data_IF_567453874999
#
_entry.id   IF_567453874999
#
_cell.length_a   1.000
_cell.length_b   1.000
_cell.length_c   1.000
_cell.angle_alpha   90.00
_cell.angle_beta   90.00
_cell.angle_gamma   90.00
#
_symmetry.space_group_name_H-M   'P 1'
#
loop_
_entity.id
_entity.type
_entity.pdbx_description
1 polymer ?
#
# COMPACT_ATOMS: atom_id res chain seq x y z
N UNK A 1 39.06 -1.24 13.28
CA UNK A 1 38.21 -1.33 14.39
C UNK A 1 37.56 0.14 14.41
N UNK A 2 38.35 1.28 14.50
CA UNK A 2 37.03 2.52 15.20
C UNK A 2 36.13 2.79 14.18
N UNK A 3 36.63 2.78 12.69
CA UNK A 3 35.58 2.91 11.52
C UNK A 3 34.09 1.87 11.48
N UNK A 4 34.72 0.80 11.86
CA UNK A 4 33.36 -0.14 12.20
C UNK A 4 32.52 0.18 13.26
N UNK A 5 32.60 0.67 14.48
CA UNK A 5 32.28 1.26 15.42
C UNK A 5 31.42 2.54 15.45
N UNK A 6 31.98 3.47 14.59
CA UNK A 6 31.37 4.42 14.18
C UNK A 6 30.07 3.89 13.53
N UNK A 7 30.37 3.08 12.42
CA UNK A 7 29.40 3.01 11.38
C UNK A 7 28.20 2.17 12.31
N UNK A 8 28.24 1.56 13.17
CA UNK A 8 27.34 0.59 14.01
C UNK A 8 26.41 1.72 15.02
N UNK A 9 27.52 2.94 15.50
CA UNK A 9 26.79 4.24 16.07
C UNK A 9 25.68 5.01 15.01
N UNK A 10 26.37 5.31 13.18
CA UNK A 10 25.53 5.42 12.22
C UNK A 10 24.04 4.89 12.39
N UNK A 11 24.48 3.25 12.24
CA UNK A 11 23.32 2.46 11.28
C UNK A 11 22.07 2.22 12.68
N UNK A 12 22.55 2.46 14.47
CA UNK A 12 21.93 2.07 15.66
C UNK A 12 21.30 3.67 15.16
N UNK A 13 22.01 4.87 15.75
CA UNK A 13 20.82 6.23 15.45
C UNK A 13 19.95 6.68 14.18
N UNK A 14 20.33 6.27 12.75
CA UNK A 14 19.36 5.79 11.45
C UNK A 14 18.37 5.04 12.14
N UNK A 15 18.44 3.93 12.56
CA UNK A 15 16.95 3.02 13.12
C UNK A 15 16.66 3.66 14.17
N UNK A 16 17.47 3.99 14.90
CA UNK A 16 16.22 4.30 16.14
C UNK A 16 15.65 5.77 15.91
N UNK A 17 16.19 6.72 14.74
CA UNK A 17 15.44 7.99 14.53
C UNK A 17 14.23 7.58 13.52
N UNK A 18 14.52 6.60 12.61
CA UNK A 18 13.40 6.42 11.98
C UNK A 18 12.20 5.55 12.66
N UNK A 19 12.65 4.98 13.67
CA UNK A 19 11.91 4.09 14.89
C UNK A 19 10.46 5.04 15.41
N UNK A 20 11.19 5.88 15.92
CA UNK A 20 10.72 6.84 16.65
C UNK A 20 9.45 8.05 16.18
N UNK A 21 10.34 8.34 14.84
CA UNK A 21 9.67 9.09 13.91
C UNK A 21 8.46 8.58 13.55
N UNK A 22 8.37 7.05 13.28
CA UNK A 22 7.27 5.96 13.10
C UNK A 22 6.04 5.91 14.00
N UNK A 23 6.22 5.86 15.31
CA UNK A 23 5.60 6.43 15.83
C UNK A 23 4.11 6.77 16.52
N UNK A 24 3.99 8.09 15.54
CA UNK A 24 3.57 9.14 15.54
C UNK A 24 2.38 9.00 14.09
N UNK A 25 2.90 8.78 13.35
CA UNK A 25 2.26 7.38 11.92
C UNK A 25 1.58 6.68 12.44
N UNK A 26 2.26 5.82 12.93
CA UNK A 26 1.56 4.56 13.61
C UNK A 26 0.55 5.09 14.65
N UNK A 27 0.12 6.00 15.76
CA UNK A 27 -0.98 6.59 16.34
C UNK A 27 -1.64 6.87 15.58
N UNK A 28 -1.71 7.77 14.27
CA UNK A 28 -2.38 8.40 13.15
C UNK A 28 -3.04 7.12 12.56
N UNK A 29 -2.68 6.09 12.15
CA UNK A 29 -3.09 5.12 11.55
C UNK A 29 -3.76 4.62 12.25
N UNK A 30 -3.46 4.07 13.85
CA UNK A 30 -4.78 3.24 14.46
C UNK A 30 -5.81 4.15 14.98
N UNK A 31 -5.94 5.50 14.68
CA UNK A 31 -7.28 6.50 15.27
C UNK A 31 -7.69 6.75 13.84
N UNK A 32 -7.30 6.95 12.68
CA UNK A 32 -8.11 6.98 11.22
C UNK A 32 -8.43 5.55 11.04
N UNK A 33 -7.89 4.09 11.42
CA UNK A 33 -8.93 2.70 11.14
C UNK A 33 -9.63 2.93 11.80
N UNK A 34 -9.19 2.42 13.63
CA UNK A 34 -10.68 2.86 14.25
C UNK A 34 -11.55 3.86 13.61
N UNK A 35 -12.06 5.17 13.64
CA UNK A 35 -12.72 5.85 12.82
C UNK A 35 -13.15 4.81 11.26
N UNK A 36 -12.54 4.34 11.38
CA UNK A 36 -12.77 4.03 9.12
C UNK A 36 -13.87 2.43 10.03
N UNK A 37 -13.44 1.70 10.66
CA UNK A 37 -14.10 0.69 11.46
C UNK A 37 -14.90 0.57 12.05
N UNK A 38 -15.33 1.68 12.78
CA UNK A 38 -16.62 2.43 13.23
C UNK A 38 -17.74 2.79 12.15
N UNK A 39 -17.99 2.97 10.94
CA UNK A 39 -18.44 3.16 10.18
C UNK A 39 -19.42 2.24 9.63
N UNK A 40 -20.99 2.50 9.93
CA UNK A 40 -21.97 1.28 9.71
C UNK A 40 -22.50 1.04 8.13
N UNK A 41 -22.04 2.55 7.24
CA UNK A 41 -22.27 2.36 6.04
C UNK A 41 -21.02 1.95 5.03
N UNK A 42 -20.08 1.08 5.73
CA UNK A 42 -18.76 0.59 4.94
C UNK A 42 -19.03 -1.20 4.98
N UNK A 43 -18.82 -1.76 3.61
CA UNK A 43 -19.29 -3.24 3.56
C UNK A 43 -17.63 -3.55 4.37
N UNK A 44 -18.49 -4.75 5.31
CA UNK A 44 -17.51 -5.48 5.93
C UNK A 44 -16.49 -5.81 5.20
N UNK A 45 -16.07 -6.44 4.02
CA UNK A 45 -15.37 -6.77 2.72
C UNK A 45 -14.35 -5.73 3.01
N UNK A 46 -14.45 -4.33 3.10
CA UNK A 46 -13.73 -3.61 2.90
C UNK A 46 -13.19 -3.34 4.10
N UNK A 47 -13.79 -2.81 5.40
CA UNK A 47 -13.10 -3.36 6.96
C UNK A 47 -12.31 -4.22 6.74
N UNK A 48 -11.95 -5.46 6.59
CA UNK A 48 -11.02 -6.44 6.58
C UNK A 48 -10.28 -6.57 5.80
N UNK A 49 -9.98 -5.91 4.84
CA UNK A 49 -8.97 -5.44 3.82
C UNK A 49 -7.98 -3.99 4.87
N UNK A 50 -8.87 -3.61 5.27
CA UNK A 50 -8.07 -2.42 6.21
C UNK A 50 -7.36 -3.20 7.49
N UNK A 51 -8.39 -4.01 8.40
CA UNK A 51 -7.94 -4.39 9.11
C UNK A 51 -6.14 -5.49 9.03
N UNK A 52 -6.31 -5.63 7.45
CA UNK A 52 -5.14 -6.81 7.50
C UNK A 52 -4.05 -5.81 6.73
N UNK A 53 -4.33 -4.80 6.16
CA UNK A 53 -3.21 -3.95 6.00
C UNK A 53 -2.73 -3.21 7.08
N UNK A 54 -3.73 -2.69 8.08
CA UNK A 54 -3.19 -1.90 9.62
C UNK A 54 -1.87 -2.70 10.34
N UNK A 55 -2.47 -4.33 10.24
CA UNK A 55 -1.88 -5.33 10.89
C UNK A 55 -0.26 -5.25 10.19
N UNK A 56 -0.28 -5.38 8.88
CA UNK A 56 0.49 -5.87 8.26
C UNK A 56 1.85 -4.42 7.62
N UNK A 57 0.76 -3.55 7.95
CA UNK A 57 1.93 -2.37 7.48
C UNK A 57 3.27 -2.23 8.69
N UNK A 58 3.20 -2.86 9.79
CA UNK A 58 3.75 -2.66 10.87
C UNK A 58 5.36 -3.93 10.36
N UNK A 59 5.10 -4.78 9.00
CA UNK A 59 6.53 -5.76 8.65
C UNK A 59 6.96 -4.80 7.39
N UNK A 60 8.52 -4.98 7.73
CA UNK A 60 9.50 -4.36 6.62
C UNK A 60 8.96 -5.10 5.42
N UNK A 61 8.56 -6.32 5.03
CA UNK A 61 8.37 -6.85 3.85
C UNK A 61 7.30 -6.93 3.02
N UNK A 62 6.09 -6.04 4.24
CA UNK A 62 4.88 -5.46 3.17
C UNK A 62 5.06 -4.33 2.29
N UNK A 63 5.76 -3.50 2.35
CA UNK A 63 5.51 -2.10 1.62
C UNK A 63 6.42 -2.64 -0.23
N UNK A 64 7.76 -3.23 0.27
CA UNK A 64 8.06 -4.30 -0.88
C UNK A 64 7.16 -4.97 -1.86
N UNK A 65 6.64 -6.19 -1.02
CA UNK A 65 5.69 -6.86 -1.66
C UNK A 65 4.46 -6.09 -2.33
N UNK A 66 3.84 -4.98 -1.98
CA UNK A 66 2.79 -4.21 -2.95
C UNK A 66 3.77 -3.34 -3.35
N UNK A 67 5.04 -2.82 -3.82
CA UNK A 67 5.40 -2.33 -4.67
C UNK A 67 5.96 -3.10 -5.63
N UNK A 68 5.84 -4.79 -5.94
CA UNK A 68 6.05 -5.64 -6.85
C UNK A 68 4.85 -6.14 -7.48
N UNK A 69 3.85 -5.98 -6.21
CA UNK A 69 2.16 -6.54 -6.91
C UNK A 69 1.72 -5.44 -7.73
N UNK A 70 2.14 -4.45 -7.31
CA UNK A 70 1.27 -3.18 -8.48
C UNK A 70 1.02 -3.05 -9.46
N UNK A 71 2.55 -2.78 -10.28
CA UNK A 71 2.35 -3.47 -11.87
C UNK A 71 2.07 -4.82 -12.43
N UNK A 72 1.68 -5.73 -11.24
CA UNK A 72 1.26 -6.82 -12.00
C UNK A 72 -0.37 -6.45 -12.20
N UNK A 73 -0.82 -6.06 -10.83
CA UNK A 73 -2.23 -5.76 -10.78
C UNK A 73 -2.20 -4.78 -12.26
N UNK A 74 -1.44 -3.59 -12.41
CA UNK A 74 -1.83 -2.64 -13.17
C UNK A 74 -1.79 -3.38 -14.51
N UNK A 75 -0.96 -4.66 -14.80
CA UNK A 75 -1.25 -5.09 -16.51
C UNK A 75 -2.85 -6.14 -16.28
N UNK A 76 -2.94 -6.77 -15.50
CA UNK A 76 -3.86 -7.72 -14.95
C UNK A 76 -5.52 -7.35 -15.14
N UNK A 77 -5.51 -5.77 -14.58
CA UNK A 77 -6.75 -4.62 -14.80
C UNK A 77 -7.55 -4.48 -16.15
N UNK A 78 -8.58 -4.33 -15.99
CA UNK A 78 -9.50 -4.01 -17.31
C UNK A 78 -10.27 -3.03 -17.16
N UNK A 79 -10.49 -2.73 -17.68
CA UNK A 79 -11.35 -0.86 -17.58
C UNK A 79 -12.05 -1.08 -17.26
N UNK A 80 -13.14 -2.13 -16.70
CA UNK A 80 -14.36 -2.02 -15.57
C UNK A 80 -13.71 -2.20 -13.72
N UNK A 81 -12.57 -2.68 -13.95
CA UNK A 81 -11.90 -2.12 -13.05
C UNK A 81 -11.20 -1.06 -12.37
N UNK A 82 -10.84 -0.07 -13.28
CA UNK A 82 -10.53 1.28 -13.20
C UNK A 82 -11.74 2.19 -12.62
N UNK A 83 -12.97 1.86 -13.17
CA UNK A 83 -14.50 2.69 -12.98
C UNK A 83 -14.59 2.05 -11.50
N UNK A 84 -14.43 1.06 -10.99
CA UNK A 84 -15.03 0.62 -9.75
C UNK A 84 -14.05 0.93 -8.84
N UNK A 85 -12.40 1.02 -8.78
CA UNK A 85 -11.64 1.55 -8.11
C UNK A 85 -11.63 3.24 -8.01
N UNK A 86 -12.20 3.93 -8.66
CA UNK A 86 -12.65 5.06 -7.95
C UNK A 86 -13.64 5.30 -7.03
N UNK A 87 -14.60 4.27 -7.13
CA UNK A 87 -16.22 4.11 -6.45
C UNK A 87 -15.47 3.61 -4.94
N UNK A 88 -14.99 2.78 -5.03
CA UNK A 88 -14.25 1.71 -3.65
C UNK A 88 -13.46 2.79 -2.94
N UNK A 89 -12.61 3.71 -3.69
CA UNK A 89 -11.56 4.68 -3.08
C UNK A 89 -12.55 5.70 -2.00
N UNK A 90 -13.85 6.17 -2.82
CA UNK A 90 -14.47 7.28 -2.43
C UNK A 90 -15.58 6.29 -1.00
N UNK A 91 -15.04 5.25 -0.68
CA UNK A 91 -16.04 4.48 0.08
C UNK A 91 -15.80 5.16 1.48
N UNK A 92 -16.42 5.16 2.44
CA UNK A 92 -16.31 6.28 3.91
C UNK A 92 -17.00 7.64 3.72
N UNK A 93 -17.79 7.39 5.00
CA UNK A 93 -18.48 8.62 4.82
C UNK A 93 -17.36 10.08 5.48
N UNK A 94 -16.88 9.35 6.61
CA UNK A 94 -16.13 10.22 7.71
C UNK A 94 -14.76 10.35 6.92
N UNK A 95 -14.45 9.03 6.85
CA UNK A 95 -12.78 9.04 6.71
C UNK A 95 -12.88 7.50 5.16
N UNK A 96 -12.05 8.19 4.12
CA UNK A 96 -12.06 7.59 3.21
C UNK A 96 -11.18 6.03 2.94
N UNK A 97 -11.49 5.50 2.49
CA UNK A 97 -10.64 4.16 2.34
C UNK A 97 -9.21 4.47 1.96
N UNK A 98 -9.02 5.73 1.07
CA UNK A 98 -8.00 5.89 0.51
C UNK A 98 -6.61 6.59 1.53
N UNK A 99 -7.83 7.39 2.68
CA UNK A 99 -7.13 7.94 3.30
C UNK A 99 -6.37 7.18 4.57
N UNK A 100 -7.06 5.90 5.12
CA UNK A 100 -6.36 5.14 5.47
C UNK A 100 -5.27 4.50 4.75
N UNK A 101 -5.08 3.83 3.05
CA UNK A 101 -3.72 3.57 2.63
C UNK A 101 -3.22 4.55 2.79
N UNK A 102 -3.09 5.99 2.43
CA UNK A 102 -2.35 6.63 2.61
C UNK A 102 -1.31 6.54 4.03
N UNK A 103 -1.91 6.53 4.97
CA UNK A 103 -1.60 6.62 6.39
C UNK A 103 -0.59 5.30 6.32
N UNK A 104 -1.23 4.27 5.90
CA UNK A 104 -0.58 2.80 6.21
C UNK A 104 0.91 3.04 4.84
N UNK A 105 0.43 4.05 3.97
CA UNK A 105 1.67 3.82 3.05
C UNK A 105 3.05 4.53 4.08
N UNK A 106 2.65 5.85 4.53
CA UNK A 106 3.45 6.96 5.22
C UNK A 106 4.24 6.27 6.74
N UNK A 107 4.12 5.37 7.29
CA UNK A 107 4.18 4.48 8.29
C UNK A 107 5.53 3.78 7.94
N UNK A 108 5.17 2.89 6.35
CA UNK A 108 6.04 2.06 6.03
C UNK A 108 7.60 2.93 6.23
N UNK A 109 6.95 4.52 4.63
CA UNK A 109 7.96 5.29 4.55
C UNK A 109 8.77 6.06 5.75
N UNK A 110 8.13 6.37 6.84
CA UNK A 110 8.73 7.37 8.15
C UNK A 110 9.79 5.39 8.54
N UNK A 111 9.45 4.21 8.97
CA UNK A 111 9.99 3.64 9.05
C UNK A 111 11.11 2.69 8.23
N UNK A 112 11.02 2.79 7.14
CA UNK A 112 11.72 1.95 6.28
C UNK A 112 12.14 3.05 5.05
N UNK A 113 12.66 4.37 5.32
CA UNK A 113 12.92 5.32 4.07
C UNK A 113 13.73 4.72 3.18
N UNK A 114 15.17 4.34 3.04
CA UNK A 114 15.70 3.61 2.19
C UNK A 114 15.07 2.77 1.17
N UNK A 115 14.86 1.65 1.53
CA UNK A 115 14.04 0.69 1.38
C UNK A 115 12.86 0.95 0.79
N UNK A 116 11.76 1.90 1.08
CA UNK A 116 10.80 2.38 0.24
C UNK A 116 10.79 3.68 -0.62
N UNK A 117 11.84 4.52 -0.64
CA UNK A 117 12.40 5.32 -1.83
C UNK A 117 12.95 4.22 -3.03
N UNK A 118 13.76 3.24 -2.74
CA UNK A 118 14.16 2.01 -3.96
C UNK A 118 12.87 1.29 -4.26
N UNK A 119 12.15 0.91 -3.53
CA UNK A 119 10.99 0.10 -4.21
C UNK A 119 9.91 0.87 -4.50
N UNK A 120 9.98 2.02 -3.79
CA UNK A 120 8.67 2.92 -4.73
C UNK A 120 9.62 3.63 -6.26
N UNK A 121 10.89 3.81 -6.48
CA UNK A 121 11.55 4.05 -7.98
C UNK A 121 11.36 2.62 -8.65
N UNK A 122 11.54 1.68 -7.94
CA UNK A 122 11.00 0.64 -8.83
C UNK A 122 9.89 0.21 -9.19
N UNK A 123 9.11 0.85 -8.67
CA UNK A 123 7.11 0.52 -8.54
C UNK A 123 7.39 1.27 -9.77
N UNK A 124 7.64 2.81 -9.84
CA UNK A 124 7.30 3.67 -10.63
C UNK A 124 7.76 3.30 -12.62
N UNK A 125 9.22 2.64 -12.17
CA UNK A 125 9.43 1.89 -13.30
C UNK A 125 8.97 0.52 -14.25
N UNK A 126 8.52 0.23 -13.00
CA UNK A 126 7.73 -1.60 -13.11
C UNK A 126 6.45 -0.60 -14.09
N UNK A 127 5.67 0.23 -13.26
CA UNK A 127 4.10 0.76 -13.61
C UNK A 127 4.29 1.21 -15.16
N UNK A 128 5.23 2.35 -15.31
CA UNK A 128 5.82 2.64 -16.80
C UNK A 128 5.56 1.60 -18.03
N UNK A 129 6.82 0.64 -17.79
CA UNK A 129 6.76 -0.41 -18.58
C UNK A 129 5.35 -1.14 -18.59
N UNK A 130 4.69 -1.13 -17.64
CA UNK A 130 3.52 -2.54 -17.63
C UNK A 130 2.86 -1.44 -18.35
N UNK A 131 2.39 0.08 -18.70
CA UNK A 131 1.46 0.88 -19.16
C UNK A 131 2.06 0.93 -20.57
N UNK A 132 3.38 0.82 -20.95
CA UNK A 132 4.02 0.74 -22.35
C UNK A 132 3.46 -0.40 -22.80
N UNK A 133 3.91 -1.48 -21.82
CA UNK A 133 2.99 -2.97 -22.78
C UNK A 133 1.74 -2.90 -22.83
N UNK A 134 0.65 -2.45 -22.32
CA UNK A 134 -0.37 -2.22 -22.16
C UNK A 134 -1.40 -1.35 -24.11
N UNK A 135 -0.34 -0.67 -23.56
CA UNK A 135 -0.96 0.76 -24.96
C UNK A 135 -0.26 -0.28 -26.55
N UNK A 136 0.88 -0.70 -26.31
CA UNK A 136 1.76 -1.77 -27.67
C UNK A 136 0.63 -2.84 -27.48
N UNK A 137 -0.11 -3.53 -26.68
CA UNK A 137 -1.30 -4.76 -27.09
C UNK A 137 -2.36 -4.12 -27.65
N UNK A 138 -2.45 -2.72 -27.35
CA UNK A 138 -3.90 -2.07 -27.73
C UNK A 138 -4.92 -1.73 -26.57
N UNK A 139 -4.31 -1.91 -25.36
CA UNK A 139 -5.44 -2.37 -24.05
C UNK A 139 -5.54 -0.93 -23.15
N UNK A 140 -4.98 0.56 -23.66
CA UNK A 140 -5.18 1.54 -23.20
C UNK A 140 -6.19 2.23 -23.53
N UNK A 141 -7.06 2.87 -23.19
CA UNK A 141 -7.95 3.77 -22.76
C UNK A 141 -7.64 4.98 -21.92
N UNK A 142 -7.41 4.53 -20.45
CA UNK A 142 -7.25 5.31 -18.71
C UNK A 142 -6.52 4.57 -18.24
N UNK A 143 -5.59 5.39 -17.26
CA UNK A 143 -4.43 5.10 -16.37
C UNK A 143 -4.57 4.80 -15.53
N UNK A 144 -4.55 3.69 -14.76
CA UNK A 144 -5.16 3.49 -12.79
C UNK A 144 -4.14 5.10 -12.28
N UNK A 145 -4.58 5.20 -11.16
CA UNK A 145 -3.17 5.40 -10.09
C UNK A 145 -2.96 4.67 -8.91
N UNK A 146 -1.63 4.89 -8.94
CA UNK A 146 -0.83 3.75 -8.09
C UNK A 146 -1.82 3.39 -6.53
N UNK A 147 -2.71 4.20 -6.11
CA UNK A 147 -3.44 4.09 -5.16
C UNK A 147 -4.44 2.99 -5.46
N UNK A 148 -4.83 2.50 -6.79
CA UNK A 148 -5.73 1.95 -7.25
C UNK A 148 -5.46 0.37 -7.29
N UNK A 149 -3.99 0.52 -7.72
CA UNK A 149 -3.51 -0.80 -7.86
C UNK A 149 -3.40 -1.73 -5.99
N UNK A 150 -3.13 -1.12 -5.16
CA UNK A 150 -3.40 -1.34 -4.31
C UNK A 150 -4.87 -2.17 -3.74
N UNK A 151 -5.70 -1.58 -4.17
CA UNK A 151 -6.81 -2.28 -3.77
C UNK A 151 -7.45 -2.89 -4.88
N UNK A 152 -6.65 -3.25 -5.87
CA UNK A 152 -6.77 -4.24 -6.88
C UNK A 152 -6.21 -5.50 -6.37
N UNK A 153 -4.83 -5.04 -5.53
CA UNK A 153 -3.81 -6.41 -5.17
C UNK A 153 -4.65 -7.02 -3.57
N UNK A 154 -5.50 -6.08 -3.26
CA UNK A 154 -6.32 -6.67 -1.57
C UNK A 154 -7.70 -7.73 -2.20
N UNK A 155 -8.31 -7.31 -3.08
CA UNK A 155 -9.42 -8.01 -3.74
C UNK A 155 -8.81 -9.32 -4.56
N UNK A 156 -7.80 -9.53 -4.69
CA UNK A 156 -7.04 -10.68 -5.21
C UNK A 156 -7.29 -11.27 -4.52
N UNK A 157 -6.23 -10.66 -3.07
CA UNK A 157 -5.88 -11.73 -2.49
C UNK A 157 -7.04 -12.28 -1.30
N UNK A 158 -8.47 -11.44 -1.57
CA UNK A 158 -9.35 -11.59 -0.51
C UNK A 158 -10.27 -13.04 -1.31
N UNK A 159 -10.25 -12.62 -2.41
CA UNK A 159 -10.72 -13.40 -3.93
C UNK A 159 -10.04 -15.09 -3.57
N UNK A 160 -8.92 -15.10 -3.40
CA UNK A 160 -8.11 -16.23 -3.26
C UNK A 160 -8.56 -16.91 -1.90
N UNK A 161 -8.26 -16.39 -0.67
CA UNK A 161 -8.64 -17.06 0.32
C UNK A 161 -10.08 -16.98 0.25
N UNK A 162 -11.24 -16.71 -0.28
CA UNK A 162 -12.38 -17.27 -0.25
C UNK A 162 -12.81 -18.42 -1.11
N UNK A 163 -11.57 -18.63 -2.09
CA UNK A 163 -11.72 -19.84 -2.97
C UNK A 163 -10.56 -21.07 -2.28
N UNK A 164 -9.80 -20.71 -1.30
CA UNK A 164 -8.94 -21.71 -0.50
C UNK A 164 -9.90 -21.94 1.01
N UNK A 165 -10.96 -21.74 0.97
CA UNK A 165 -11.92 -22.01 1.85
C UNK A 165 -12.98 -22.09 2.11
N UNK A 166 -13.44 -22.86 0.58
CA UNK A 166 -14.77 -23.20 0.21
C UNK A 166 -14.36 -24.52 -0.55
#
# INVERSE_FOLDING_TARGET
>A
MIIAIISVFIIYAYWYSCRSSSLLEKEKLANITIDYMNEENVPDKMKDIVYLSFISAGKWWFFPLVCISSPIALLLANDRDAANSDEIRSKGDKVKLQDVMDSILAVNMKRNPITSIFFGILTLLLSALAILIKVLFGGLKKLPSVSSSVLIVAELVNTLRTKLHA
#
